data_IF_436190465409
#
_entry.id   IF_436190465409
#
_cell.length_a   1.000
_cell.length_b   1.000
_cell.length_c   1.000
_cell.angle_alpha   90.00
_cell.angle_beta   90.00
_cell.angle_gamma   90.00
#
_symmetry.space_group_name_H-M   'P 1'
#
loop_
_entity.id
_entity.type
_entity.pdbx_description
1 polymer ?
#
# COMPACT_ATOMS: atom_id res chain seq x y z
N UNK A 1 -14.10 1.78 7.25
CA UNK A 1 -13.13 1.15 6.93
C UNK A 1 -12.84 1.09 5.55
N UNK A 2 -11.24 1.49 4.84
CA UNK A 2 -11.24 1.79 3.77
C UNK A 2 -10.10 -0.04 3.72
N UNK A 3 -11.12 -0.57 2.70
CA UNK A 3 -10.22 -1.42 2.09
C UNK A 3 -9.32 -1.13 0.66
N UNK A 4 -8.26 -1.68 0.25
CA UNK A 4 -7.62 -0.89 -1.11
C UNK A 4 -7.80 -2.27 -1.76
N UNK A 5 -7.81 -2.40 -2.99
CA UNK A 5 -7.69 -3.15 -3.93
C UNK A 5 -6.09 -2.79 -4.71
N UNK A 6 -5.64 -4.05 -5.34
CA UNK A 6 -4.42 -4.09 -5.95
C UNK A 6 -4.50 -2.66 -7.42
N UNK A 7 -5.67 -2.58 -7.83
CA UNK A 7 -5.93 -1.55 -8.66
C UNK A 7 -5.47 -0.34 -8.24
N UNK A 8 -5.55 0.36 -7.05
CA UNK A 8 -5.05 1.46 -6.73
C UNK A 8 -3.89 1.28 -6.24
N UNK A 9 -3.42 0.42 -5.67
CA UNK A 9 -1.74 0.40 -5.18
C UNK A 9 -0.60 0.04 -6.68
N UNK A 10 -1.71 -0.62 -7.72
CA UNK A 10 -0.47 -0.74 -8.97
C UNK A 10 -0.33 0.92 -9.61
N UNK A 11 -1.37 2.06 -9.48
CA UNK A 11 -1.25 3.27 -9.62
C UNK A 11 -0.23 3.50 -8.79
N UNK A 12 -0.23 3.54 -7.39
CA UNK A 12 0.80 4.17 -6.92
C UNK A 12 2.34 4.17 -7.30
N UNK A 13 1.59 2.85 -7.02
CA UNK A 13 3.96 1.92 -6.93
C UNK A 13 4.22 2.30 -8.66
N UNK A 14 3.32 1.90 -9.35
CA UNK A 14 4.29 1.86 -11.25
C UNK A 14 3.71 3.53 -11.86
N UNK A 15 3.07 4.36 -10.96
CA UNK A 15 3.01 5.56 -11.74
C UNK A 15 2.38 5.59 -13.15
N UNK A 16 1.68 5.02 -13.78
CA UNK A 16 1.68 4.78 -14.82
C UNK A 16 0.56 5.16 -15.54
N UNK A 17 -0.37 6.06 -14.92
CA UNK A 17 -1.57 6.60 -15.60
C UNK A 17 -1.22 8.17 -15.04
N UNK A 18 -1.53 9.04 -15.91
CA UNK A 18 -1.39 10.55 -15.40
C UNK A 18 -2.50 11.28 -14.84
N UNK A 19 -3.81 10.77 -14.66
CA UNK A 19 -5.07 10.69 -13.93
C UNK A 19 -4.89 10.29 -12.77
N UNK A 20 -4.83 9.09 -12.53
CA UNK A 20 -5.08 7.99 -11.63
C UNK A 20 -4.06 7.88 -10.91
N UNK A 21 -2.47 8.04 -11.00
CA UNK A 21 -1.75 7.81 -10.25
C UNK A 21 -1.50 9.08 -9.17
N UNK A 22 -2.27 10.92 -9.47
CA UNK A 22 -1.68 11.43 -8.46
C UNK A 22 -3.04 11.07 -7.36
N UNK A 23 -4.25 10.64 -7.94
CA UNK A 23 -5.23 10.33 -7.21
C UNK A 23 -4.97 9.29 -6.28
N UNK A 24 -4.52 8.37 -6.69
CA UNK A 24 -4.52 6.93 -5.55
C UNK A 24 -2.98 7.44 -4.76
N UNK A 25 -2.30 8.43 -4.89
CA UNK A 25 -0.85 9.12 -4.32
C UNK A 25 -1.95 9.85 -3.10
N UNK A 26 -2.51 10.86 -3.55
CA UNK A 26 -3.54 11.51 -2.48
C UNK A 26 -4.46 10.85 -1.28
N UNK A 27 -5.19 9.57 -2.03
CA UNK A 27 -6.01 8.82 -1.15
C UNK A 27 -4.67 8.32 -0.32
N UNK A 28 -3.32 7.78 -0.64
CA UNK A 28 -3.06 7.18 0.38
C UNK A 28 -2.28 8.17 1.59
N UNK A 29 -2.03 9.15 0.74
CA UNK A 29 -1.59 9.94 1.67
C UNK A 29 -2.61 10.45 2.80
N UNK A 30 -3.97 10.64 2.72
CA UNK A 30 -5.30 11.21 3.55
C UNK A 30 -5.16 9.81 4.61
N UNK A 31 -4.74 8.58 4.17
CA UNK A 31 -4.52 7.57 5.54
C UNK A 31 -3.46 7.96 6.72
N UNK A 32 -4.29 7.77 8.09
CA UNK A 32 -3.64 7.81 9.13
C UNK A 32 -3.68 6.60 9.97
N UNK A 33 -2.96 6.80 11.36
CA UNK A 33 -2.98 5.61 12.19
C UNK A 33 -4.73 5.49 12.59
N UNK A 34 -5.21 6.35 12.54
CA UNK A 34 -7.22 6.51 12.93
C UNK A 34 -8.03 6.52 11.79
N UNK A 35 -7.32 6.44 10.45
CA UNK A 35 -8.01 5.90 9.49
C UNK A 35 -7.25 5.48 8.43
N UNK A 36 -6.86 3.83 8.84
CA UNK A 36 -6.16 3.21 8.07
C UNK A 36 -6.64 3.12 6.98
N UNK A 37 -5.72 2.58 5.88
CA UNK A 37 -5.76 1.19 4.50
C UNK A 37 -5.93 0.13 4.57
N UNK A 38 -6.42 -0.98 4.63
CA UNK A 38 -6.59 -2.14 4.86
C UNK A 38 -6.04 -3.32 3.61
N UNK A 39 -5.47 -3.77 3.24
CA UNK A 39 -5.31 -5.07 2.05
C UNK A 39 -4.91 -5.88 2.80
N UNK A 40 -6.09 -6.87 1.55
CA UNK A 40 -5.53 -8.75 1.92
C UNK A 40 -4.80 -9.24 1.38
N UNK A 41 -4.07 -10.34 1.85
CA UNK A 41 -3.06 -11.26 1.43
C UNK A 41 -3.22 -11.52 0.13
N UNK A 42 -4.56 -11.60 -0.81
CA UNK A 42 -5.05 -11.66 -1.76
C UNK A 42 -4.26 -10.36 -3.03
N UNK A 43 -4.71 -9.33 -2.42
CA UNK A 43 -4.15 -8.09 -3.26
C UNK A 43 -2.67 -7.92 -2.68
N UNK A 44 -1.77 -8.35 -1.84
CA UNK A 44 -0.48 -7.91 -1.93
C UNK A 44 0.23 -9.13 -2.79
N UNK A 45 -0.84 -10.52 -3.17
CA UNK A 45 -0.03 -11.54 -4.22
C UNK A 45 -0.32 -10.90 -5.76
N UNK A 46 -1.67 -10.53 -5.65
CA UNK A 46 -1.64 -9.76 -7.14
C UNK A 46 -0.77 -8.64 -7.73
N UNK A 47 -0.41 -7.68 -6.34
CA UNK A 47 0.28 -6.82 -6.84
C UNK A 47 1.56 -7.31 -7.02
N UNK A 48 2.30 -7.88 -6.25
CA UNK A 48 3.52 -9.00 -6.73
C UNK A 48 3.41 -9.19 -7.90
N UNK A 49 2.46 -9.69 -8.68
CA UNK A 49 1.77 -10.79 -10.02
C UNK A 49 1.87 -9.39 -11.09
N UNK A 50 1.74 -8.10 -10.78
CA UNK A 50 1.37 -7.21 -11.52
C UNK A 50 2.62 -6.97 -11.55
N UNK A 51 3.53 -6.67 -10.61
CA UNK A 51 4.65 -5.90 -10.82
C UNK A 51 5.57 -6.49 -11.39
N UNK A 52 5.85 -7.94 -11.40
CA UNK A 52 6.49 -9.08 -12.46
C UNK A 52 6.57 -8.73 -13.61
N UNK A 53 5.60 -8.01 -14.64
CA UNK A 53 5.65 -7.57 -16.03
C UNK A 53 6.69 -6.27 -16.00
N UNK A 54 6.87 -5.64 -15.01
CA UNK A 54 7.27 -4.55 -15.51
C UNK A 54 8.54 -4.47 -14.40
N UNK A 55 8.94 -5.03 -13.52
CA UNK A 55 10.13 -4.55 -12.34
C UNK A 55 10.56 -5.84 -12.03
N UNK A 56 12.17 -5.52 -11.76
CA UNK A 56 12.77 -6.91 -11.42
C UNK A 56 12.47 -7.11 -9.94
N UNK A 57 12.82 -8.39 -9.47
CA UNK A 57 12.42 -9.09 -8.15
C UNK A 57 12.72 -8.57 -7.14
N UNK A 58 13.97 -7.98 -6.76
CA UNK A 58 14.60 -6.76 -6.18
C UNK A 58 13.47 -5.46 -5.85
N UNK A 59 12.95 -5.03 -6.99
CA UNK A 59 12.59 -3.74 -6.85
C UNK A 59 11.20 -4.30 -5.98
N UNK A 60 10.64 -5.21 -6.78
CA UNK A 60 9.01 -5.99 -6.11
C UNK A 60 9.14 -6.11 -4.40
N UNK A 61 10.53 -7.13 -4.36
CA UNK A 61 10.65 -7.23 -3.03
C UNK A 61 10.61 -5.83 -1.91
N UNK A 62 11.74 -4.87 -2.56
CA UNK A 62 11.17 -3.37 -1.83
C UNK A 62 10.02 -2.92 -1.48
N UNK A 63 9.20 -2.93 -2.41
CA UNK A 63 8.16 -2.08 -3.01
C UNK A 63 7.20 -2.45 -1.64
N UNK A 64 7.10 -4.24 -1.63
CA UNK A 64 6.16 -4.97 -0.56
C UNK A 64 6.78 -4.49 0.43
N UNK A 65 8.20 -4.91 0.80
CA UNK A 65 8.58 -4.34 1.96
C UNK A 65 8.00 -2.80 2.39
N UNK A 66 8.40 -1.98 1.85
CA UNK A 66 8.06 -0.70 1.73
C UNK A 66 6.36 -0.75 2.23
N UNK A 67 5.54 -0.86 1.90
CA UNK A 67 4.04 -1.04 1.88
C UNK A 67 3.68 -1.91 2.84
N UNK A 68 4.27 -2.70 3.59
CA UNK A 68 4.03 -3.86 5.04
C UNK A 68 4.46 -2.92 6.05
N UNK A 69 5.92 -1.90 5.99
CA UNK A 69 6.42 -1.31 6.98
C UNK A 69 5.50 0.16 7.34
N UNK A 70 4.59 0.66 6.00
CA UNK A 70 3.34 1.75 6.80
C UNK A 70 2.92 1.56 7.45
N UNK A 71 2.69 2.63 8.04
CA UNK A 71 1.66 2.78 9.36
C UNK A 71 0.52 2.86 9.25
N UNK A 72 0.37 3.36 7.96
CA UNK A 72 -1.41 3.84 7.49
C UNK A 72 -1.68 2.60 6.88
N UNK A 73 -1.05 1.75 6.20
CA UNK A 73 -1.71 0.70 6.16
C UNK A 73 -1.45 -0.42 6.42
N UNK A 74 -2.52 -1.39 6.78
CA UNK A 74 -2.72 -3.00 7.66
C UNK A 74 -3.12 -3.99 6.75
N UNK A 75 -2.43 -5.49 7.03
CA UNK A 75 -2.81 -6.38 5.90
C UNK A 75 -3.96 -6.93 7.17
N UNK A 76 -5.30 -7.57 6.42
CA UNK A 76 -6.52 -7.85 6.76
C UNK A 76 -6.12 -9.32 7.79
N UNK A 77 -6.39 -9.46 8.86
CA UNK A 77 -5.57 -10.65 9.65
C UNK A 77 -4.82 -10.74 9.87
N UNK A 78 -3.42 -9.30 9.95
CA UNK A 78 -2.36 -9.29 10.06
C UNK A 78 -1.93 -9.08 11.47
N UNK A 79 -0.71 -9.25 12.42
CA UNK A 79 -0.81 -9.06 13.71
C UNK A 79 -1.23 -7.79 13.80
N UNK A 80 -1.45 -6.88 14.42
CA UNK A 80 -1.87 -5.79 14.69
C UNK A 80 -0.85 -5.34 15.68
N UNK A 81 -0.11 -4.56 14.47
CA UNK A 81 1.25 -3.37 14.88
C UNK A 81 0.22 -2.25 15.62
N UNK A 82 0.78 -1.90 17.46
CA UNK A 82 0.11 -0.71 17.90
C UNK A 82 0.92 0.59 17.32
N UNK A 83 0.31 1.23 16.40
CA UNK A 83 0.74 2.43 16.21
C UNK A 83 0.31 3.66 17.55
N UNK A 84 2.11 3.33 17.86
CA UNK A 84 2.03 4.07 19.20
C UNK A 84 2.11 5.85 19.04
N UNK A 85 0.93 6.48 20.15
CA UNK A 85 0.44 7.48 19.66
C UNK A 85 1.46 8.75 19.87
N UNK A 86 2.37 8.92 20.07
CA UNK A 86 3.70 9.40 20.32
C UNK A 86 4.52 10.24 19.44
N UNK A 87 4.39 10.25 18.21
CA UNK A 87 5.38 11.50 16.58
C UNK A 87 4.15 11.95 15.94
N UNK A 88 3.60 13.12 16.80
CA UNK A 88 2.93 14.55 16.55
C UNK A 88 3.67 15.36 16.73
N UNK A 89 5.22 15.75 16.84
CA UNK A 89 6.08 16.71 16.90
C UNK A 89 6.90 16.74 16.66
#
# INVERSE_FOLDING_TARGET
MIGLDTCVLARLILDDDAVQSPIAAGLIASLTCQRPGYVSTAVILELAWVMQRRRSRPEIIRAIYRLLRSRALRVEGGFKSKCNKNSMH
#
